data_IF_137129168215
#
_entry.id   IF_137129168215
#
_cell.length_a   1.000
_cell.length_b   1.000
_cell.length_c   1.000
_cell.angle_alpha   90.00
_cell.angle_beta   90.00
_cell.angle_gamma   90.00
#
_symmetry.space_group_name_H-M   'P 1'
#
loop_
_entity.id
_entity.type
_entity.pdbx_description
1 polymer ?
#
# COMPACT_ATOMS: atom_id res chain seq x y z
N UNK A 1 -12.79 -3.07 6.47
CA UNK A 1 -13.41 -2.60 6.94
C UNK A 1 -14.05 -3.40 8.20
N UNK A 2 -14.66 -3.15 9.15
CA UNK A 2 -15.61 -3.51 10.60
C UNK A 2 -16.29 -3.20 10.40
N UNK A 3 -18.08 -4.06 9.94
CA UNK A 3 -18.97 -3.77 9.87
C UNK A 3 -18.93 -2.17 9.65
N UNK A 4 -19.82 -1.25 9.60
CA UNK A 4 -19.87 -0.01 9.57
C UNK A 4 -18.33 1.07 9.18
N UNK A 5 -17.93 0.36 9.62
CA UNK A 5 -16.20 1.44 9.89
C UNK A 5 -15.33 0.66 9.83
N UNK A 6 -14.25 1.87 8.82
CA UNK A 6 -13.03 1.60 8.36
C UNK A 6 -12.05 0.96 9.73
N UNK A 7 -11.20 0.18 9.34
CA UNK A 7 -9.67 -0.15 10.31
C UNK A 7 -8.70 0.11 9.90
N UNK A 8 -7.82 0.47 10.70
CA UNK A 8 -6.72 1.18 10.46
C UNK A 8 -5.68 -0.44 10.44
N UNK A 9 -4.94 -1.10 9.63
CA UNK A 9 -4.40 -1.82 9.68
C UNK A 9 -2.86 -1.14 9.15
N UNK A 10 -1.77 -1.87 10.03
CA UNK A 10 -0.33 -1.91 9.59
C UNK A 10 0.32 -2.86 9.01
N UNK A 11 0.90 -2.78 7.96
CA UNK A 11 1.61 -3.95 6.73
C UNK A 11 2.86 -3.48 7.15
N UNK A 12 3.91 -4.74 7.11
CA UNK A 12 5.29 -4.26 7.39
C UNK A 12 5.57 -5.13 6.16
N UNK A 13 6.74 -4.43 5.18
CA UNK A 13 7.65 -5.38 4.68
C UNK A 13 9.05 -5.61 5.00
N UNK A 14 9.72 -6.54 4.50
CA UNK A 14 11.27 -6.72 4.46
C UNK A 14 11.28 -7.30 3.21
N UNK A 15 12.92 -6.68 2.72
CA UNK A 15 13.27 -7.01 0.74
C UNK A 15 14.20 -7.46 0.83
N UNK A 16 14.49 -8.20 0.69
CA UNK A 16 16.26 -8.49 1.32
C UNK A 16 16.60 -9.45 -0.34
N UNK A 17 18.43 -9.15 -0.43
CA UNK A 17 18.94 -10.00 -1.38
C UNK A 17 18.93 -11.80 -0.85
N UNK A 18 18.12 -12.17 -2.30
CA UNK A 18 17.89 -13.78 -2.00
C UNK A 18 19.67 -14.22 -1.78
N UNK A 19 19.53 -14.97 -0.83
CA UNK A 19 21.04 -15.79 -0.61
C UNK A 19 21.19 -16.97 -1.29
N UNK A 20 20.41 -18.05 -1.28
CA UNK A 20 20.41 -18.74 -1.72
C UNK A 20 19.39 -19.37 -2.90
N UNK A 21 19.38 -19.33 -3.88
CA UNK A 21 18.99 -19.88 -5.35
C UNK A 21 17.73 -18.91 -5.47
N UNK A 22 16.21 -19.49 -5.13
CA UNK A 22 15.16 -19.03 -5.46
C UNK A 22 14.27 -18.05 -4.59
N UNK A 23 14.34 -16.70 -5.22
CA UNK A 23 14.10 -15.76 -4.16
C UNK A 23 12.14 -16.45 -3.64
N UNK A 24 12.44 -16.14 -2.26
CA UNK A 24 11.50 -16.16 -1.11
C UNK A 24 9.59 -15.17 -1.12
N UNK A 25 8.86 -15.94 -1.69
CA UNK A 25 7.43 -14.58 -1.61
C UNK A 25 6.67 -15.11 0.00
N UNK A 26 6.73 -14.62 0.96
CA UNK A 26 6.16 -15.03 2.09
C UNK A 26 5.05 -13.78 2.37
N UNK A 27 3.78 -14.49 3.38
CA UNK A 27 3.23 -13.36 3.49
C UNK A 27 2.16 -14.01 4.94
N UNK A 28 2.17 -13.18 5.50
CA UNK A 28 1.49 -13.36 6.75
C UNK A 28 -0.13 -12.38 7.25
N UNK A 29 -1.37 -12.81 6.58
CA UNK A 29 -2.45 -11.71 6.99
C UNK A 29 -2.84 -11.48 5.44
N UNK A 30 -2.32 -11.98 4.81
CA UNK A 30 -2.52 -11.97 2.95
C UNK A 30 -2.26 -12.77 2.27
N UNK A 31 -3.09 -12.70 0.71
CA UNK A 31 -2.50 -14.17 -0.08
C UNK A 31 -1.85 -13.62 -1.06
N UNK A 32 -0.71 -14.33 -0.68
CA UNK A 32 0.73 -14.60 -1.71
C UNK A 32 0.33 -14.76 -2.97
N UNK A 33 -0.44 -14.98 -3.30
CA UNK A 33 -0.68 -14.62 -5.04
C UNK A 33 -1.29 -13.06 -5.12
N UNK A 34 -2.15 -12.82 -4.46
CA UNK A 34 -2.10 -11.02 -4.71
C UNK A 34 -0.55 -10.64 -4.53
N UNK A 35 -0.13 -10.82 -3.55
CA UNK A 35 1.48 -10.37 -3.25
C UNK A 35 2.53 -11.03 -4.77
N UNK A 36 2.27 -11.80 -5.61
CA UNK A 36 3.32 -11.82 -6.64
C UNK A 36 2.46 -10.90 -7.70
N UNK A 37 1.38 -11.08 -7.88
CA UNK A 37 0.64 -10.11 -8.82
C UNK A 37 0.98 -8.90 -9.06
N UNK A 38 0.92 -7.89 -7.22
CA UNK A 38 1.12 -6.79 -7.30
C UNK A 38 2.86 -6.58 -7.43
N UNK A 39 3.53 -7.69 -7.26
CA UNK A 39 5.42 -7.22 -7.60
C UNK A 39 5.39 -7.70 -9.10
N UNK A 40 4.82 -7.67 -10.14
CA UNK A 40 4.55 -8.24 -11.39
C UNK A 40 4.42 -6.89 -11.56
N UNK A 41 3.35 -6.20 -11.13
CA UNK A 41 3.05 -5.10 -11.89
C UNK A 41 4.27 -3.28 -11.39
N UNK A 42 4.64 -3.95 -10.24
CA UNK A 42 5.81 -2.59 -9.64
C UNK A 42 6.91 -2.94 -10.43
N UNK A 43 7.11 -4.21 -11.20
CA UNK A 43 8.21 -5.07 -12.38
C UNK A 43 7.57 -3.82 -13.72
N UNK A 44 6.88 -4.26 -14.07
CA UNK A 44 6.56 -4.00 -14.97
C UNK A 44 5.96 -2.03 -15.30
N UNK A 45 5.15 -1.73 -14.79
CA UNK A 45 4.87 -0.12 -14.74
C UNK A 45 5.28 0.73 -13.60
N UNK A 46 6.56 -0.04 -12.62
CA UNK A 46 7.51 0.89 -11.43
C UNK A 46 8.49 1.24 -11.88
N UNK A 47 9.33 -0.04 -12.83
CA UNK A 47 10.59 0.37 -12.88
C UNK A 47 11.43 -1.01 -12.03
N UNK A 48 10.73 -1.49 -10.94
CA UNK A 48 11.79 -2.06 -9.67
C UNK A 48 11.87 -3.48 -9.80
N UNK A 49 13.15 -3.61 -10.23
CA UNK A 49 13.16 -4.88 -10.39
C UNK A 49 13.29 -5.84 -8.82
N UNK A 50 12.64 -7.10 -8.74
CA UNK A 50 12.63 -7.67 -7.16
C UNK A 50 12.95 -9.00 -7.60
N UNK A 51 13.29 -9.57 -8.88
CA UNK A 51 13.55 -11.40 -8.96
C UNK A 51 14.64 -11.37 -8.39
N UNK A 52 15.43 -10.98 -7.73
CA UNK A 52 16.60 -11.61 -7.19
C UNK A 52 16.46 -11.01 -5.85
N UNK A 53 15.30 -10.61 -5.14
CA UNK A 53 14.81 -10.29 -3.94
C UNK A 53 13.47 -11.02 -2.64
N UNK A 54 14.49 -11.65 -1.94
CA UNK A 54 13.59 -12.34 -1.03
C UNK A 54 12.46 -10.99 -0.36
N UNK A 55 10.93 -11.26 -0.79
CA UNK A 55 10.23 -10.10 -0.08
C UNK A 55 8.95 -11.27 0.85
N UNK A 56 9.12 -10.13 2.42
CA UNK A 56 8.16 -10.62 3.40
C UNK A 56 7.09 -9.46 3.68
N UNK A 57 6.22 -9.98 4.00
CA UNK A 57 5.12 -9.39 4.42
C UNK A 57 4.20 -9.45 5.30
N UNK A 58 4.23 -8.86 6.45
CA UNK A 58 3.36 -9.02 7.64
C UNK A 58 2.01 -8.22 7.40
N UNK A 59 1.01 -8.60 8.03
CA UNK A 59 -0.15 -7.80 8.77
C UNK A 59 -0.23 -7.74 10.13
N UNK A 60 0.29 -6.96 10.34
CA UNK A 60 0.15 -7.05 12.52
C UNK A 60 -0.86 -6.86 12.93
N UNK A 61 -0.46 -7.77 13.99
CA UNK A 61 -1.96 -8.09 15.37
C UNK A 61 -2.74 -8.78 15.00
N UNK A 62 -2.07 -9.94 13.58
CA UNK A 62 -2.61 -11.30 13.34
C UNK A 62 -4.40 -11.01 12.59
N UNK A 63 -4.45 -9.72 12.37
CA UNK A 63 -5.50 -9.29 11.19
C UNK A 63 -5.32 -9.93 9.58
N UNK A 64 -6.33 -10.89 9.24
CA UNK A 64 -6.35 -10.98 7.51
C UNK A 64 -6.62 -9.75 6.80
N UNK A 65 -6.09 -9.81 5.58
CA UNK A 65 -6.45 -8.53 4.49
C UNK A 65 -7.11 -9.38 3.47
N UNK A 66 -8.19 -9.46 3.40
CA UNK A 66 -8.88 -10.21 2.05
C UNK A 66 -9.48 -9.07 1.07
N UNK A 67 -9.08 -7.52 1.49
CA UNK A 67 -9.59 -6.51 0.69
C UNK A 67 -8.50 -6.03 -0.77
N UNK A 68 -8.38 -5.55 -1.99
CA UNK A 68 -8.21 -5.04 -2.73
C UNK A 68 -7.61 -3.66 -2.49
N UNK A 69 -8.05 -3.15 -1.36
CA UNK A 69 -8.15 -1.56 -0.77
C UNK A 69 -6.65 -1.32 -0.24
N UNK A 70 -6.29 -2.53 0.22
CA UNK A 70 -4.46 -2.22 1.20
C UNK A 70 -3.99 -2.37 -0.01
N UNK A 71 -3.92 -3.02 -1.70
CA UNK A 71 -2.69 -2.85 -2.37
C UNK A 71 -1.72 -2.02 -2.76
N UNK A 72 -2.22 -1.15 -2.64
CA UNK A 72 -1.62 0.11 -2.83
C UNK A 72 -0.20 0.31 -1.60
N UNK A 73 -0.64 0.17 -0.22
CA UNK A 73 -0.09 0.09 0.78
C UNK A 73 1.08 -0.94 1.38
N UNK A 74 0.46 -2.40 0.96
CA UNK A 74 1.14 -3.30 -0.11
C UNK A 74 2.36 -2.63 -0.50
N UNK A 75 2.32 -2.50 -1.85
CA UNK A 75 3.54 -1.99 -2.36
C UNK A 75 4.47 -1.07 -2.14
N UNK A 76 3.79 0.40 -0.92
CA UNK A 76 4.37 1.06 -0.78
C UNK A 76 5.57 0.47 0.41
N UNK A 77 5.00 0.09 1.34
CA UNK A 77 5.79 -0.88 2.32
C UNK A 77 7.02 -1.71 1.37
N UNK A 78 6.88 -2.27 0.40
CA UNK A 78 7.90 -3.34 -0.38
C UNK A 78 8.61 -2.30 -0.86
N UNK A 79 8.09 -1.23 -1.62
CA UNK A 79 9.39 -0.18 -1.86
C UNK A 79 10.04 0.55 -0.97
N UNK A 80 9.61 0.65 0.52
CA UNK A 80 10.12 1.51 1.46
C UNK A 80 11.27 0.86 1.75
N UNK A 81 10.60 -0.75 2.63
CA UNK A 81 12.11 -1.70 2.30
C UNK A 81 12.62 -1.71 1.64
N UNK A 82 12.69 -1.77 0.15
CA UNK A 82 13.62 -2.37 -1.15
C UNK A 82 14.84 -1.09 -1.14
N UNK A 83 13.92 0.37 -0.93
CA UNK A 83 14.83 1.73 -1.21
C UNK A 83 15.55 1.58 0.26
N UNK A 84 15.60 1.33 1.52
CA UNK A 84 15.68 1.17 2.64
C UNK A 84 15.50 2.72 2.96
N UNK A 85 14.04 3.41 2.91
CA UNK A 85 13.73 4.59 3.21
C UNK A 85 12.39 4.18 3.70
N UNK A 86 12.44 4.76 4.92
CA UNK A 86 11.37 5.19 5.72
C UNK A 86 10.48 5.64 5.16
N UNK A 87 8.96 5.18 5.72
CA UNK A 87 7.86 5.98 5.41
C UNK A 87 7.39 6.93 6.51
N UNK A 88 7.03 8.18 6.10
CA UNK A 88 6.32 9.01 7.57
C UNK A 88 5.14 8.02 8.42
N UNK A 89 5.80 7.91 9.93
CA UNK A 89 4.90 7.34 10.72
C UNK A 89 3.18 7.97 10.30
N UNK A 90 3.02 9.44 10.33
CA UNK A 90 1.63 9.60 9.62
C UNK A 90 0.81 9.31 8.51
N UNK A 91 1.36 8.35 7.89
CA UNK A 91 0.87 8.37 6.51
C UNK A 91 -0.12 6.94 6.77
N UNK A 92 -1.41 7.18 5.74
CA UNK A 92 -2.34 6.44 5.42
C UNK A 92 -2.50 6.33 3.81
N UNK A 93 -2.27 4.91 3.69
CA UNK A 93 -2.44 4.77 2.25
C UNK A 93 -3.60 3.77 1.87
N UNK A 94 -4.21 3.81 0.97
CA UNK A 94 -5.13 3.14 0.47
C UNK A 94 -5.33 3.12 -0.96
N UNK A 95 -5.77 2.14 -1.35
CA UNK A 95 -6.15 2.13 -3.05
C UNK A 95 -5.87 0.79 -3.70
N UNK A 96 -6.61 0.07 -4.71
CA UNK A 96 -6.64 -0.75 -5.13
C UNK A 96 -5.78 -0.62 -6.52
N UNK A 97 -4.95 -1.42 -6.79
CA UNK A 97 -3.66 -1.78 -8.12
C UNK A 97 -4.16 -2.46 -9.14
N UNK A 98 -4.53 -1.88 -9.95
CA UNK A 98 -4.73 -3.08 -11.42
C UNK A 98 -3.64 -3.27 -12.09
N UNK A 99 -3.68 -4.21 -12.97
CA UNK A 99 -2.72 -5.09 -13.80
C UNK A 99 -2.31 -3.62 -14.51
N UNK A 100 -2.66 -3.21 -14.91
CA UNK A 100 -2.23 -1.88 -15.97
C UNK A 100 -1.15 -1.07 -15.21
N UNK A 101 -1.27 -0.99 -14.17
CA UNK A 101 -0.27 -0.37 -13.19
C UNK A 101 -1.45 1.01 -12.62
N UNK A 102 -2.40 1.18 -13.25
CA UNK A 102 -3.86 2.04 -12.52
C UNK A 102 -4.20 1.91 -11.21
N UNK A 103 -4.13 3.18 -10.63
CA UNK A 103 -4.69 3.16 -9.31
C UNK A 103 -6.02 3.60 -9.17
N UNK A 104 -6.61 2.14 -8.81
CA UNK A 104 -8.57 2.55 -8.86
C UNK A 104 -8.94 2.83 -7.31
N UNK A 105 -9.87 3.73 -7.21
CA UNK A 105 -10.79 3.84 -5.88
C UNK A 105 -11.34 2.58 -5.80
N UNK A 106 -11.48 3.28 -4.25
CA UNK A 106 -11.79 2.35 -2.97
C UNK A 106 -13.40 2.67 -2.25
N UNK A 107 -13.76 1.84 -1.91
CA UNK A 107 -15.48 2.40 -1.44
C UNK A 107 -15.26 2.86 0.08
N UNK A 108 -15.51 4.02 0.02
CA UNK A 108 -15.70 4.50 1.49
C UNK A 108 -14.33 5.69 2.08
N UNK A 109 -13.64 5.75 0.56
CA UNK A 109 -12.94 7.06 1.04
C UNK A 109 -12.42 7.74 1.81
N UNK A 110 -13.98 8.79 1.26
CA UNK A 110 -14.12 9.89 3.00
C UNK A 110 -14.06 9.27 4.19
N UNK A 111 -14.71 8.46 4.43
CA UNK A 111 -14.67 7.84 6.15
C UNK A 111 -13.54 6.96 6.07
N UNK A 112 -12.66 6.64 5.43
CA UNK A 112 -11.51 5.70 5.59
C UNK A 112 -10.08 7.07 5.85
N UNK A 113 -10.62 8.34 5.05
CA UNK A 113 -9.69 9.26 5.36
C UNK A 113 -9.92 9.73 6.96
N UNK A 114 -11.64 9.98 7.13
CA UNK A 114 -11.95 10.70 8.70
C UNK A 114 -11.45 9.87 9.53
N UNK A 115 -11.73 8.69 9.50
CA UNK A 115 -11.32 7.89 10.73
C UNK A 115 -9.49 7.92 10.80
N UNK A 116 -8.93 7.58 9.82
CA UNK A 116 -7.59 7.97 9.67
C UNK A 116 -7.06 9.56 10.64
N UNK A 117 -7.95 10.18 10.50
CA UNK A 117 -7.50 12.07 10.99
C UNK A 117 -7.73 11.32 12.23
N UNK A 118 -8.74 10.69 12.27
CA UNK A 118 -9.13 11.11 14.26
C UNK A 118 -8.21 10.26 14.83
N UNK A 119 -6.97 9.23 14.40
CA UNK A 119 -6.26 8.50 14.79
C UNK A 119 -4.53 9.51 14.59
N UNK A 120 -4.86 10.65 14.38
CA UNK A 120 -3.70 11.75 14.48
C UNK A 120 -3.13 11.66 12.67
N UNK A 121 -3.17 10.67 12.03
CA UNK A 121 -2.66 10.93 10.66
C UNK A 121 -3.19 11.92 10.32
N UNK A 122 -1.82 12.45 9.31
CA UNK A 122 -1.85 13.93 9.10
C UNK A 122 -1.88 13.79 7.24
N UNK A 123 -1.07 12.91 6.92
CA UNK A 123 -0.58 12.72 5.46
C UNK A 123 -1.46 11.77 4.84
N UNK A 124 -1.55 11.62 3.33
CA UNK A 124 -2.61 9.83 2.77
C UNK A 124 -2.30 10.28 1.39
N UNK A 125 -1.84 8.39 0.68
CA UNK A 125 -1.57 8.61 -0.37
C UNK A 125 -2.78 7.88 -1.08
N UNK A 126 -3.83 8.28 -1.65
CA UNK A 126 -5.19 7.65 -2.20
C UNK A 126 -5.13 7.65 -3.95
N UNK A 127 -6.14 7.13 -4.40
CA UNK A 127 -6.92 7.05 -5.73
C UNK A 127 -7.16 8.56 -6.36
N UNK A 128 -6.97 9.30 -7.04
CA UNK A 128 -7.10 10.62 -7.67
C UNK A 128 -8.51 10.63 -6.97
N UNK A 129 -9.52 9.98 -7.47
CA UNK A 129 -11.22 9.92 -7.38
C UNK A 129 -11.16 9.94 -6.11
N UNK A 130 -10.61 9.01 -5.06
CA UNK A 130 -11.40 9.37 -4.00
C UNK A 130 -10.64 10.79 -2.81
N UNK A 131 -10.17 11.51 -3.86
CA UNK A 131 -9.79 12.61 -3.10
C UNK A 131 -11.15 13.57 -2.75
N UNK A 132 -11.49 13.98 -1.26
CA UNK A 132 -12.30 14.45 -0.88
C UNK A 132 -12.82 16.28 -1.41
N UNK A 133 -13.97 16.78 -1.92
CA UNK A 133 -14.20 17.83 -2.25
C UNK A 133 -13.57 18.99 -1.47
N UNK A 134 -14.32 18.67 -0.38
CA UNK A 134 -13.46 19.20 0.86
C UNK A 134 -12.29 18.80 1.60
N UNK A 135 -11.65 19.71 1.61
CA UNK A 135 -10.61 19.05 2.40
C UNK A 135 -10.31 19.08 3.82
N UNK A 136 -9.83 17.82 4.38
CA UNK A 136 -10.42 17.29 5.39
C UNK A 136 -9.40 18.26 6.99
N UNK A 137 -9.52 18.75 7.97
CA UNK A 137 -8.66 20.13 8.41
C UNK A 137 -7.75 18.66 8.76
N UNK A 138 -5.89 19.38 8.61
CA UNK A 138 -4.95 19.02 9.30
C UNK A 138 -4.06 17.52 8.75
N UNK A 139 -4.84 17.62 7.14
CA UNK A 139 -4.26 16.15 6.83
C UNK A 139 -4.23 16.92 5.11
N UNK A 140 -2.60 16.47 4.60
CA UNK A 140 -2.44 16.46 3.27
C UNK A 140 -3.17 15.24 2.54
N UNK A 141 -3.82 15.51 1.04
CA UNK A 141 -4.39 14.54 0.66
C UNK A 141 -3.71 13.90 -1.01
N UNK A 142 -2.67 13.24 -1.03
CA UNK A 142 -2.03 13.18 -2.22
C UNK A 142 -2.59 12.15 -3.50
N UNK A 143 -3.44 12.71 -4.59
CA UNK A 143 -4.33 11.78 -4.82
C UNK A 143 -3.14 11.63 -6.38
N UNK A 144 -3.55 10.35 -6.55
CA UNK A 144 -2.51 9.64 -7.69
C UNK A 144 -3.23 8.46 -8.47
N UNK A 145 -2.94 8.35 -9.54
CA UNK A 145 -3.61 7.68 -10.71
C UNK A 145 -2.87 6.26 -10.93
N UNK A 146 -1.41 6.37 -11.17
CA UNK A 146 -0.40 5.19 -11.48
C UNK A 146 0.25 4.78 -10.59
N UNK A 147 0.78 3.62 -10.59
CA UNK A 147 1.71 3.61 -9.73
C UNK A 147 3.04 4.22 -10.13
N UNK A 148 3.55 4.41 -10.92
CA UNK A 148 5.04 5.59 -11.26
C UNK A 148 5.01 6.91 -9.96
N UNK A 149 3.76 7.52 -10.29
CA UNK A 149 2.66 8.76 -9.18
C UNK A 149 3.31 8.32 -7.69
N UNK A 150 2.68 7.29 -7.24
CA UNK A 150 3.24 6.69 -6.03
C UNK A 150 4.56 6.71 -5.66
N UNK A 151 5.25 5.99 -6.07
CA UNK A 151 6.66 5.83 -6.15
C UNK A 151 7.43 7.62 -6.21
N UNK A 152 6.74 8.32 -6.91
CA UNK A 152 7.80 9.28 -6.77
C UNK A 152 7.11 10.61 -5.80
N UNK A 153 6.03 10.07 -4.77
CA UNK A 153 5.51 11.03 -3.80
C UNK A 153 6.43 10.31 -2.50
N UNK A 154 7.24 9.29 -2.91
CA UNK A 154 8.09 8.86 -1.57
C UNK A 154 9.31 9.44 -1.28
#
# INVERSE_FOLDING_TARGET
WEGTRPLLVEIQALVDATQLGNPRRVTVGLDQNRLAMLLAVLHRHGGLYMADQDVFVNVVGGVKVTETSADLALLLAVVSSFRDHALPRELVVFGEVGLAGEIRPVPGGQERLREAAKHGFKRAIVPKANVPKNPIPGMEVIGISKISQALDAL
#
